data_IF_054327464609
#
_entry.id   IF_054327464609
#
_cell.length_a   1.000
_cell.length_b   1.000
_cell.length_c   1.000
_cell.angle_alpha   90.00
_cell.angle_beta   90.00
_cell.angle_gamma   90.00
#
_symmetry.space_group_name_H-M   'P 1'
#
loop_
_entity.id
_entity.type
_entity.pdbx_description
1 polymer ?
#
# COMPACT_ATOMS: atom_id res chain seq x y z
N UNK A 1 -13.07 -13.88 -4.67
CA UNK A 1 -11.99 -13.08 -4.98
C UNK A 1 -12.10 -11.98 -5.50
N UNK A 2 -11.17 -10.63 -4.60
CA UNK A 2 -11.77 -9.48 -4.83
C UNK A 2 -10.28 -8.90 -5.55
N UNK A 3 -9.31 -9.41 -6.66
CA UNK A 3 -8.75 -9.38 -7.27
C UNK A 3 -8.74 -8.50 -8.59
N UNK A 4 -7.74 -6.66 -8.13
CA UNK A 4 -8.03 -5.97 -9.05
C UNK A 4 -6.86 -6.56 -9.84
N UNK A 5 -7.66 -6.46 -11.38
CA UNK A 5 -6.91 -6.79 -12.32
C UNK A 5 -6.55 -5.27 -13.15
N UNK A 6 -5.31 -5.25 -13.30
CA UNK A 6 -4.76 -4.23 -14.34
C UNK A 6 -5.88 -3.81 -15.49
N UNK A 7 -6.43 -3.04 -16.27
CA UNK A 7 -6.70 -2.81 -17.69
C UNK A 7 -6.09 -2.71 -18.31
N UNK A 8 -5.56 -1.22 -17.81
CA UNK A 8 -4.16 -0.90 -19.18
C UNK A 8 -2.71 -1.41 -18.71
N UNK A 9 -1.53 -1.15 -19.28
CA UNK A 9 -0.49 -1.47 -18.48
C UNK A 9 -0.02 -0.37 -17.59
N UNK A 10 -0.39 0.83 -17.53
CA UNK A 10 -0.59 2.28 -16.67
C UNK A 10 -1.16 1.54 -15.20
N UNK A 11 -2.20 0.47 -15.31
CA UNK A 11 -2.49 -0.13 -13.70
C UNK A 11 -2.01 -1.01 -13.09
N UNK A 12 -2.16 -0.86 -11.91
CA UNK A 12 -1.22 -1.97 -10.89
C UNK A 12 -2.59 -3.13 -10.77
N UNK A 13 -1.79 -4.34 -10.85
CA UNK A 13 -3.05 -5.48 -10.51
C UNK A 13 -1.97 -5.82 -9.06
N UNK A 14 -3.77 -5.75 -8.55
CA UNK A 14 -3.22 -6.13 -6.84
C UNK A 14 -4.50 -7.04 -6.11
N UNK A 15 -4.06 -7.74 -5.21
CA UNK A 15 -4.91 -8.96 -4.26
C UNK A 15 -5.04 -8.18 -2.71
N UNK A 16 -6.36 -8.34 -2.49
CA UNK A 16 -6.75 -7.98 -0.95
C UNK A 16 -5.99 -8.57 0.02
N UNK A 17 -4.99 -8.11 0.97
CA UNK A 17 -3.40 -8.08 2.11
C UNK A 17 -2.47 -8.29 1.21
N UNK A 18 -2.49 -7.89 -0.21
CA UNK A 18 -1.02 -7.40 -0.40
C UNK A 18 -0.18 -6.51 -0.38
N UNK A 19 0.84 -5.69 0.33
CA UNK A 19 1.58 -4.21 0.35
C UNK A 19 2.30 -4.18 -0.69
N UNK A 20 1.60 -2.44 -0.85
CA UNK A 20 2.11 -1.55 -2.22
C UNK A 20 2.82 -1.06 -1.47
N UNK A 21 3.70 -0.37 -2.31
CA UNK A 21 4.74 0.11 -2.19
C UNK A 21 4.64 1.51 -3.09
N UNK A 22 4.07 2.78 -2.28
CA UNK A 22 3.68 3.26 -2.46
C UNK A 22 4.76 4.49 -3.31
N UNK A 23 4.98 4.88 -4.68
CA UNK A 23 6.03 5.85 -5.37
C UNK A 23 5.79 7.05 -4.86
N UNK A 24 4.47 7.73 -6.04
CA UNK A 24 4.20 9.08 -6.00
C UNK A 24 2.61 9.25 -5.72
N UNK A 25 1.79 9.79 -4.89
CA UNK A 25 0.41 10.27 -4.72
C UNK A 25 0.38 11.66 -5.36
N UNK A 26 0.78 12.31 -6.70
CA UNK A 26 0.42 12.75 -7.15
C UNK A 26 -1.19 13.46 -7.24
N UNK A 27 -1.88 12.44 -7.64
CA UNK A 27 -3.08 12.47 -7.69
C UNK A 27 -3.93 12.20 -5.85
N UNK A 28 -4.78 12.55 -5.92
CA UNK A 28 -5.86 12.29 -4.37
C UNK A 28 -6.60 10.99 -4.36
N UNK A 29 -7.10 10.95 -5.49
CA UNK A 29 -8.03 9.11 -6.15
C UNK A 29 -7.11 8.33 -6.97
N UNK A 30 -5.81 8.43 -7.35
CA UNK A 30 -5.33 7.73 -7.86
C UNK A 30 -3.17 7.35 -7.60
N UNK A 31 -2.84 6.50 -7.14
CA UNK A 31 -1.32 6.66 -6.53
C UNK A 31 -1.19 5.95 -7.59
N UNK A 32 0.26 6.19 -7.73
CA UNK A 32 1.33 5.07 -8.08
C UNK A 32 1.62 4.36 -7.45
N UNK A 33 1.66 3.34 -7.05
CA UNK A 33 2.53 2.12 -6.35
C UNK A 33 3.18 0.81 -7.55
N UNK A 34 4.07 0.34 -6.64
CA UNK A 34 4.93 -1.36 -7.13
C UNK A 34 4.78 -2.00 -6.28
N UNK A 35 4.11 -3.06 -6.73
CA UNK A 35 4.22 -4.56 -6.39
C UNK A 35 5.25 -5.54 -6.65
N UNK A 36 5.88 -5.99 -6.28
CA UNK A 36 6.99 -7.19 -6.56
C UNK A 36 8.15 -6.64 -7.87
N UNK A 37 8.17 -5.34 -8.00
CA UNK A 37 9.09 -4.89 -9.37
C UNK A 37 7.67 -4.55 -10.65
N UNK A 38 6.81 -4.63 -10.27
CA UNK A 38 5.25 -4.25 -11.19
C UNK A 38 4.50 -2.60 -10.55
N UNK A 39 4.93 -1.86 -11.78
CA UNK A 39 4.58 -0.30 -11.36
C UNK A 39 3.18 -0.06 -12.24
N UNK A 40 2.15 0.52 -11.36
CA UNK A 40 0.84 0.82 -11.98
C UNK A 40 0.09 1.70 -10.73
N UNK A 41 -0.83 2.32 -11.82
CA UNK A 41 -1.51 3.26 -11.31
C UNK A 41 -2.80 2.35 -10.67
N UNK A 42 -3.28 2.85 -9.15
CA UNK A 42 -4.05 2.01 -8.34
C UNK A 42 -5.33 3.37 -7.39
N UNK A 43 -5.97 3.24 -7.69
CA UNK A 43 -7.17 3.55 -6.26
C UNK A 43 -6.73 3.91 -5.22
N UNK A 44 -6.41 5.00 -4.25
CA UNK A 44 -6.18 5.70 -2.83
C UNK A 44 -7.21 4.73 -1.85
N UNK A 45 -8.68 4.75 -2.41
CA UNK A 45 -9.51 4.05 -1.50
C UNK A 45 -9.13 2.08 -1.40
N UNK A 46 -8.44 1.99 -2.07
CA UNK A 46 -8.20 0.45 -1.91
C UNK A 46 -6.83 -0.17 -0.75
N UNK A 47 -5.99 0.69 -0.50
CA UNK A 47 -4.68 1.29 0.64
C UNK A 47 -5.45 1.72 2.02
N UNK A 48 -4.67 0.90 2.49
CA UNK A 48 -4.56 1.72 3.91
C UNK A 48 -3.09 1.71 4.41
N UNK A 49 -2.22 3.15 4.72
CA UNK A 49 -1.56 3.01 5.47
C UNK A 49 -1.00 1.87 6.39
N UNK A 50 0.14 1.32 6.40
CA UNK A 50 0.50 0.28 7.57
C UNK A 50 1.62 0.80 8.43
N UNK A 51 0.59 2.41 8.75
CA UNK A 51 0.97 3.12 10.52
C UNK A 51 1.12 1.99 11.75
N UNK A 52 2.37 1.36 11.75
CA UNK A 52 2.34 0.57 13.19
C UNK A 52 1.81 1.94 14.46
N UNK A 53 0.37 1.81 14.41
CA UNK A 53 -0.36 1.98 15.59
C UNK A 53 -1.65 1.27 15.75
N UNK A 54 -1.31 0.01 16.08
CA UNK A 54 -2.13 -0.90 16.63
C UNK A 54 -1.18 -0.74 18.00
N UNK A 55 -1.02 0.52 19.35
CA UNK A 55 -0.97 0.08 20.04
C UNK A 55 -0.86 -0.96 21.33
N UNK A 56 -1.74 -2.27 20.46
CA UNK A 56 -2.12 -3.58 21.67
C UNK A 56 -1.38 -4.46 21.39
N UNK A 57 -0.01 -4.89 20.49
CA UNK A 57 0.55 -5.66 20.93
C UNK A 57 1.90 -5.41 22.07
N UNK A 58 1.68 -5.90 22.94
CA UNK A 58 2.41 -6.21 24.18
C UNK A 58 4.19 -5.95 23.20
N UNK A 59 4.70 -5.99 22.75
CA UNK A 59 6.19 -5.47 23.80
C UNK A 59 6.75 -4.46 22.63
N UNK A 60 6.83 -2.79 23.30
CA UNK A 60 7.67 -2.14 22.76
C UNK A 60 9.05 -2.86 23.06
N UNK A 61 10.13 -3.13 22.50
CA UNK A 61 11.35 -3.51 22.63
C UNK A 61 11.57 -3.84 21.69
N UNK A 62 12.18 -2.83 20.03
CA UNK A 62 13.32 -3.47 19.45
C UNK A 62 13.38 -1.99 18.42
N UNK A 63 14.47 -1.06 18.79
CA UNK A 63 14.34 0.51 17.83
C UNK A 63 14.56 0.00 16.49
N UNK A 64 14.52 0.67 16.36
CA UNK A 64 14.88 0.99 14.58
C UNK A 64 14.73 2.70 14.01
N UNK A 65 15.48 3.74 14.58
CA UNK A 65 15.93 4.73 13.83
C UNK A 65 16.22 4.96 12.17
N UNK A 66 15.30 4.50 11.67
CA UNK A 66 15.04 4.32 10.79
C UNK A 66 14.10 5.18 9.71
N UNK A 67 14.13 6.47 10.15
CA UNK A 67 13.55 7.55 9.42
C UNK A 67 14.28 7.49 7.35
N UNK A 68 15.72 6.57 7.18
CA UNK A 68 15.92 7.05 6.17
C UNK A 68 15.57 5.90 4.91
N UNK A 69 14.35 5.23 5.10
CA UNK A 69 13.71 4.00 4.49
C UNK A 69 12.30 3.95 4.72
N UNK A 70 11.32 4.68 4.76
CA UNK A 70 10.16 5.06 5.20
C UNK A 70 9.79 5.22 3.33
N UNK A 71 9.89 3.93 2.96
CA UNK A 71 9.35 3.44 1.71
C UNK A 71 7.64 3.21 2.36
N UNK A 72 6.59 4.40 1.93
CA UNK A 72 5.30 4.22 2.79
C UNK A 72 4.71 2.80 2.04
N UNK A 73 4.60 1.90 2.88
CA UNK A 73 3.69 0.75 2.66
C UNK A 73 2.63 0.94 3.14
N UNK A 74 1.92 0.48 1.87
CA UNK A 74 0.12 0.40 2.68
C UNK A 74 -0.63 -0.81 2.05
N UNK A 75 -1.28 -1.57 2.73
CA UNK A 75 -1.68 -2.37 2.71
C UNK A 75 -3.43 -2.67 2.23
N UNK A 76 -3.57 -3.55 1.14
CA UNK A 76 -4.76 -3.44 0.39
C UNK A 76 -5.57 -4.08 1.52
N UNK A 77 -6.48 -3.14 1.61
CA UNK A 77 -8.08 -3.31 2.27
C UNK A 77 -8.96 -2.88 1.71
N UNK A 78 -9.91 -4.16 1.34
CA UNK A 78 -11.09 -4.22 0.43
C UNK A 78 -11.96 -3.31 1.09
N UNK A 79 -11.92 -2.16 0.83
CA UNK A 79 -13.32 -1.01 1.23
C UNK A 79 -13.81 -0.74 0.12
N UNK A 80 -14.84 -1.42 -0.13
CA UNK A 80 -16.20 -1.39 -1.10
C UNK A 80 -16.84 -0.67 -0.31
N UNK A 81 -17.41 0.86 -0.65
CA UNK A 81 -18.75 1.49 0.27
C UNK A 81 -19.69 0.62 -0.38
#
# INVERSE_FOLDING_TARGET
MYDYMANNEDELSFSKGQLINVLSKDDADWWQGEISGVTGLFPSNYVKMTTDSDPTGPIHLVGVHLKERLMYRYLVFHSLY
#
